data_IF_620593685020
#
_entry.id   IF_620593685020
#
_cell.length_a   1.000
_cell.length_b   1.000
_cell.length_c   1.000
_cell.angle_alpha   90.00
_cell.angle_beta   90.00
_cell.angle_gamma   90.00
#
_symmetry.space_group_name_H-M   'P 1'
#
loop_
_entity.id
_entity.type
_entity.pdbx_description
1 polymer ?
#
# COMPACT_ATOMS: atom_id res chain seq x y z
N UNK A 1 16.28 30.52 16.56
CA UNK A 1 14.99 29.98 17.11
C UNK A 1 13.64 29.47 16.02
N UNK A 2 13.29 27.65 15.97
CA UNK A 2 12.74 27.58 15.07
C UNK A 2 11.17 28.54 15.31
N UNK A 3 10.67 28.57 13.86
CA UNK A 3 9.39 28.61 14.08
C UNK A 3 8.46 27.75 13.01
N UNK A 4 7.58 26.43 14.01
CA UNK A 4 6.82 24.68 13.24
C UNK A 4 5.92 26.19 12.83
N UNK A 5 5.46 25.67 11.49
CA UNK A 5 4.12 25.59 10.92
C UNK A 5 3.44 24.43 11.82
N UNK A 6 2.16 24.93 12.42
CA UNK A 6 1.74 24.18 12.84
C UNK A 6 0.45 24.40 12.50
N UNK A 7 -0.53 24.01 11.84
CA UNK A 7 -2.18 23.80 12.22
C UNK A 7 -2.92 23.52 10.60
N UNK A 8 -2.56 23.22 9.62
CA UNK A 8 -3.38 23.35 8.71
C UNK A 8 -4.39 21.84 9.35
N UNK A 9 -5.24 21.96 9.77
CA UNK A 9 -6.25 20.62 10.23
C UNK A 9 -6.69 20.46 8.60
N UNK A 10 -6.35 19.18 7.50
CA UNK A 10 -6.95 18.48 6.91
C UNK A 10 -8.33 18.48 7.06
N UNK A 11 -9.44 18.82 6.12
CA UNK A 11 -11.20 18.75 6.63
C UNK A 11 -11.24 17.48 6.53
N UNK A 12 -12.24 17.10 7.68
CA UNK A 12 -12.64 15.47 7.74
C UNK A 12 -12.90 15.43 6.60
N UNK A 13 -13.82 15.43 5.38
CA UNK A 13 -13.95 15.34 3.94
C UNK A 13 -12.35 14.31 3.10
N UNK A 14 -11.54 14.89 3.64
CA UNK A 14 -10.03 14.74 3.11
C UNK A 14 -9.66 13.31 3.79
N UNK A 15 -10.21 13.01 5.50
CA UNK A 15 -9.68 11.53 6.03
C UNK A 15 -10.45 10.83 5.12
N UNK A 16 -11.71 11.01 5.27
CA UNK A 16 -12.83 10.12 4.79
C UNK A 16 -12.27 9.19 3.09
N UNK A 17 -11.26 10.08 2.48
CA UNK A 17 -10.75 9.01 1.21
C UNK A 17 -8.99 8.40 1.58
N UNK A 18 -8.68 9.21 2.58
CA UNK A 18 -7.73 8.40 3.33
C UNK A 18 -8.03 7.34 4.26
N UNK A 19 -9.51 7.00 4.32
CA UNK A 19 -9.93 5.05 5.28
C UNK A 19 -11.10 5.42 4.40
N UNK A 20 -10.65 4.86 2.84
CA UNK A 20 -11.28 4.19 1.87
C UNK A 20 -10.85 2.95 2.17
N UNK A 21 -11.52 1.99 3.22
CA UNK A 21 -11.44 0.88 3.50
C UNK A 21 -12.75 0.05 2.67
N UNK A 22 -11.38 0.08 1.37
CA UNK A 22 -11.73 -1.20 0.43
C UNK A 22 -12.14 -2.38 1.35
N UNK A 23 -13.55 -2.84 1.22
CA UNK A 23 -13.81 -4.16 2.41
C UNK A 23 -12.61 -5.36 1.97
N UNK A 24 -11.56 -5.24 2.12
CA UNK A 24 -10.82 -6.70 1.61
C UNK A 24 -11.00 -6.98 2.30
N UNK A 25 -12.22 -8.74 1.91
CA UNK A 25 -12.25 -9.52 3.09
C UNK A 25 -11.67 -9.79 4.41
N UNK A 26 -11.76 -10.02 5.27
CA UNK A 26 -10.91 -10.40 6.39
C UNK A 26 -9.54 -11.60 6.76
N UNK A 27 -10.12 -12.03 5.53
CA UNK A 27 -9.28 -12.81 5.32
C UNK A 27 -7.90 -12.33 3.78
N UNK A 28 -8.07 -11.01 3.27
CA UNK A 28 -6.91 -10.47 2.06
C UNK A 28 -5.97 -9.62 2.80
N UNK A 29 -4.95 -10.49 2.64
CA UNK A 29 -3.40 -9.94 2.89
C UNK A 29 -3.03 -8.70 2.00
N UNK A 30 -2.61 -8.05 2.44
CA UNK A 30 -2.04 -6.85 0.99
C UNK A 30 -0.53 -6.82 1.22
N UNK A 31 -0.05 -7.04 0.21
CA UNK A 31 1.69 -7.00 -0.02
C UNK A 31 2.00 -5.59 -0.74
N UNK A 32 2.87 -5.29 -0.75
CA UNK A 32 3.48 -3.83 -2.04
C UNK A 32 4.93 -4.57 -2.30
N UNK A 33 5.46 -3.91 -3.13
CA UNK A 33 6.40 -3.46 -3.59
C UNK A 33 7.46 -2.56 -2.46
N UNK A 34 8.46 -2.85 -2.65
CA UNK A 34 9.28 -2.31 -1.68
C UNK A 34 10.85 -1.37 -2.22
N UNK A 35 10.71 -2.04 -3.69
CA UNK A 35 11.78 -1.45 -4.97
C UNK A 35 11.44 0.10 -4.80
N UNK A 36 12.64 1.30 -4.58
CA UNK A 36 11.81 2.55 -4.90
C UNK A 36 11.40 2.81 -6.32
N UNK A 37 10.46 3.94 -6.23
CA UNK A 37 9.59 3.93 -7.01
C UNK A 37 8.87 2.90 -7.91
N UNK A 38 8.69 1.86 -7.41
CA UNK A 38 7.79 0.86 -7.75
C UNK A 38 6.12 1.35 -7.02
N UNK A 39 5.09 1.63 -7.77
CA UNK A 39 3.66 1.70 -7.19
C UNK A 39 2.77 0.02 -6.96
N UNK A 40 3.79 -1.13 -7.03
CA UNK A 40 2.97 -2.14 -7.22
C UNK A 40 2.17 -2.10 -6.05
N UNK A 41 1.08 -2.76 -5.82
CA UNK A 41 0.55 -3.34 -4.52
C UNK A 41 -1.02 -4.39 -5.48
N UNK A 42 -0.44 -5.95 -4.26
CA UNK A 42 -1.55 -6.64 -4.90
C UNK A 42 -2.10 -6.92 -3.49
N UNK A 43 -3.30 -7.38 -3.24
CA UNK A 43 -4.56 -7.70 -2.67
C UNK A 43 -5.75 -8.67 -2.62
N UNK A 44 -5.17 -9.70 -1.72
CA UNK A 44 -5.94 -10.76 -1.77
C UNK A 44 -5.64 -11.95 -0.98
N UNK A 45 -6.27 -13.17 -1.27
CA UNK A 45 -5.94 -14.14 -0.53
C UNK A 45 -4.60 -14.21 0.03
N UNK A 46 -4.04 -14.92 1.62
CA UNK A 46 -2.66 -15.12 1.48
C UNK A 46 -1.87 -15.88 0.86
N UNK A 47 -2.67 -17.49 0.09
CA UNK A 47 -2.67 -18.01 -0.52
C UNK A 47 -1.62 -17.90 -1.73
N UNK A 48 -2.71 -16.45 -2.16
CA UNK A 48 -2.18 -15.93 -4.09
C UNK A 48 -1.37 -14.67 -3.82
N UNK A 49 -0.61 -14.57 -2.36
CA UNK A 49 0.10 -13.34 -2.36
C UNK A 49 1.38 -13.88 -3.09
N UNK A 50 2.10 -15.73 -2.62
CA UNK A 50 3.69 -15.64 -3.07
C UNK A 50 3.01 -15.60 -4.60
N UNK A 51 2.14 -15.84 -5.80
CA UNK A 51 2.28 -15.82 -6.99
C UNK A 51 2.10 -15.02 -7.44
N UNK A 52 1.32 -13.90 -6.68
CA UNK A 52 1.53 -12.34 -6.88
C UNK A 52 2.56 -11.71 -7.35
N UNK A 53 3.50 -12.19 -6.14
CA UNK A 53 4.51 -11.32 -5.98
C UNK A 53 5.90 -12.11 -7.07
N UNK A 54 6.04 -13.86 -7.30
CA UNK A 54 6.27 -14.31 -8.06
C UNK A 54 6.37 -14.42 -9.76
N UNK A 55 5.36 -13.39 -10.16
CA UNK A 55 4.61 -12.85 -11.40
C UNK A 55 4.82 -11.49 -11.11
N UNK A 56 5.25 -10.37 -10.34
CA UNK A 56 5.85 -9.43 -10.61
C UNK A 56 7.38 -9.47 -10.40
N UNK A 57 7.70 -10.20 -9.35
CA UNK A 57 9.59 -10.21 -9.73
C UNK A 57 10.26 -10.75 -11.21
N UNK A 58 9.13 -11.72 -11.65
CA UNK A 58 9.38 -12.15 -13.17
C UNK A 58 9.26 -10.84 -14.00
N UNK A 59 8.13 -10.49 -13.45
CA UNK A 59 8.22 -9.28 -14.76
C UNK A 59 9.02 -7.77 -14.60
N UNK A 60 9.17 -7.82 -13.40
CA UNK A 60 9.83 -6.32 -12.92
C UNK A 60 11.55 -6.72 -12.39
N UNK A 61 11.76 -7.64 -11.65
CA UNK A 61 13.24 -7.87 -11.43
C UNK A 61 12.87 -7.85 -9.92
N UNK A 62 11.74 -6.94 -9.10
CA UNK A 62 11.61 -7.10 -7.80
C UNK A 62 11.35 -8.11 -7.04
N UNK A 63 12.09 -8.19 -5.79
CA UNK A 63 11.79 -9.34 -5.06
C UNK A 63 11.63 -8.84 -3.42
N UNK A 64 11.67 -7.38 -3.41
CA UNK A 64 11.17 -6.92 -2.09
C UNK A 64 9.98 -6.91 -1.87
N UNK A 65 9.51 -7.22 -0.74
CA UNK A 65 7.71 -6.77 -0.38
C UNK A 65 7.65 -6.80 0.81
N UNK A 66 6.98 -5.82 1.28
CA UNK A 66 6.21 -5.96 2.45
C UNK A 66 5.05 -6.73 2.64
#
# INVERSE_FOLDING_TARGET
>A
MKKDLKGEKLLEEQLDNVQGGLSIPDFAVTTRCLVGGCGWQYSGAKETINAARAKHTRETGHNHFA
#
